data_IF_190427115378
#
_entry.id   IF_190427115378
#
_cell.length_a   1.000
_cell.length_b   1.000
_cell.length_c   1.000
_cell.angle_alpha   90.00
_cell.angle_beta   90.00
_cell.angle_gamma   90.00
#
_symmetry.space_group_name_H-M   'P 1'
#
loop_
_entity.id
_entity.type
_entity.pdbx_description
1 polymer ?
#
# COMPACT_ATOMS: atom_id res chain seq x y z
N UNK A 1 -4.98 -17.74 12.80
CA UNK A 1 -3.85 -16.72 12.42
C UNK A 1 -2.69 -17.31 11.50
N UNK A 2 -2.09 -17.60 11.43
CA UNK A 2 -0.64 -18.25 10.78
C UNK A 2 -1.61 -18.50 9.62
N UNK A 3 -2.75 -19.13 9.29
CA UNK A 3 -3.23 -19.42 8.22
C UNK A 3 -3.58 -18.73 7.01
N UNK A 4 -3.78 -17.74 7.27
CA UNK A 4 -3.99 -16.01 6.05
C UNK A 4 -2.43 -15.83 5.69
N UNK A 5 -1.56 -15.25 6.79
CA UNK A 5 0.01 -15.62 6.58
C UNK A 5 0.42 -16.61 5.46
N UNK A 6 0.28 -18.05 5.69
CA UNK A 6 0.66 -18.94 4.69
C UNK A 6 0.14 -18.74 3.62
N UNK A 7 -1.42 -18.42 2.96
CA UNK A 7 -1.73 -18.00 2.01
C UNK A 7 -0.95 -16.64 1.41
N UNK A 8 -0.70 -16.00 2.22
CA UNK A 8 0.07 -14.96 1.47
C UNK A 8 1.51 -15.55 1.08
N UNK A 9 2.07 -16.07 1.75
CA UNK A 9 3.61 -16.77 1.26
C UNK A 9 3.45 -17.41 0.06
N UNK A 10 2.00 -17.60 0.06
CA UNK A 10 1.85 -19.26 -1.52
C UNK A 10 2.36 -18.78 -2.72
N UNK A 11 1.46 -16.74 -2.54
CA UNK A 11 1.98 -16.22 -3.80
C UNK A 11 2.91 -14.97 -4.26
N UNK A 12 3.91 -15.24 -2.70
CA UNK A 12 4.89 -14.15 -2.93
C UNK A 12 6.13 -14.95 -2.54
N UNK A 13 7.53 -14.77 -2.97
CA UNK A 13 8.68 -14.81 -2.65
C UNK A 13 8.80 -14.01 -1.48
N UNK A 14 9.41 -14.60 -0.90
CA UNK A 14 9.90 -13.78 0.83
C UNK A 14 11.57 -14.01 0.72
N UNK A 15 12.28 -12.56 1.11
CA UNK A 15 13.25 -12.34 1.40
C UNK A 15 13.73 -13.66 2.87
N UNK A 16 13.42 -13.58 3.36
CA UNK A 16 13.19 -13.96 5.11
C UNK A 16 13.19 -13.06 6.24
N UNK A 17 13.28 -11.92 5.52
CA UNK A 17 13.22 -10.68 6.56
C UNK A 17 11.93 -9.63 6.38
N UNK A 18 11.26 -10.25 7.68
CA UNK A 18 10.12 -9.63 7.83
C UNK A 18 9.20 -8.34 7.30
N UNK A 19 10.72 -7.56 7.95
CA UNK A 19 10.51 -6.27 7.68
C UNK A 19 10.60 -5.71 6.04
N UNK A 20 11.42 -6.47 5.70
CA UNK A 20 11.71 -5.69 3.95
C UNK A 20 10.47 -6.64 3.53
N UNK A 21 9.66 -7.85 3.36
CA UNK A 21 8.86 -8.15 3.02
C UNK A 21 7.67 -7.39 3.38
N UNK A 22 7.40 -7.07 3.98
CA UNK A 22 6.16 -5.90 4.30
C UNK A 22 6.20 -4.96 3.47
N UNK A 23 7.04 -4.49 3.36
CA UNK A 23 7.61 -3.05 2.55
C UNK A 23 7.64 -3.50 0.85
N UNK A 24 7.76 -4.79 0.87
CA UNK A 24 8.06 -5.05 -0.49
C UNK A 24 6.68 -5.22 -0.88
N UNK A 25 5.82 -5.54 -0.20
CA UNK A 25 4.31 -6.02 -0.47
C UNK A 25 3.43 -4.75 -0.20
N UNK A 26 3.54 -3.99 0.23
CA UNK A 26 2.94 -2.73 1.28
C UNK A 26 2.67 -1.65 -0.30
N UNK A 27 4.16 -1.44 -0.62
CA UNK A 27 3.94 -0.54 -1.50
C UNK A 27 3.51 -0.75 -2.69
N UNK A 28 3.28 -1.59 -3.48
CA UNK A 28 2.75 -1.83 -4.51
C UNK A 28 1.13 -1.63 -4.49
N UNK A 29 0.89 -2.14 -2.62
CA UNK A 29 -0.97 -2.15 -2.22
C UNK A 29 -1.12 -0.64 -1.99
N UNK A 30 -0.38 0.45 -2.00
CA UNK A 30 -0.69 1.67 -1.39
C UNK A 30 -0.41 2.04 -2.42
N UNK A 31 0.23 1.77 -3.61
CA UNK A 31 0.07 2.73 -4.80
C UNK A 31 -1.43 2.51 -5.65
N UNK A 32 -1.71 1.24 -5.46
CA UNK A 32 -3.30 0.91 -6.30
C UNK A 32 -4.45 1.33 -5.20
N UNK A 33 -3.96 1.63 -4.15
CA UNK A 33 -5.35 2.37 -3.81
C UNK A 33 -5.25 3.51 -3.91
N UNK A 34 -4.26 4.14 -4.66
CA UNK A 34 -3.79 5.84 -4.93
C UNK A 34 -4.79 5.89 -6.18
N UNK A 35 -4.41 4.46 -7.02
CA UNK A 35 -4.75 4.88 -8.56
C UNK A 35 -6.64 4.47 -8.17
N UNK A 36 -6.97 3.60 -7.27
CA UNK A 36 -8.46 3.77 -7.46
C UNK A 36 -9.27 4.75 -6.66
N UNK A 37 -8.38 5.51 -5.63
CA UNK A 37 -8.92 6.59 -5.36
C UNK A 37 -9.14 8.05 -6.34
N UNK A 38 -7.74 7.65 -6.88
CA UNK A 38 -7.84 8.85 -8.05
C UNK A 38 -9.26 8.75 -9.45
N UNK A 39 -9.61 7.44 -9.18
CA UNK A 39 -10.37 6.96 -10.39
C UNK A 39 -11.92 7.64 -9.65
N UNK A 40 -12.03 7.57 -8.25
CA UNK A 40 -13.45 7.92 -7.76
C UNK A 40 -13.62 9.41 -8.02
N UNK A 41 -12.41 10.10 -7.56
CA UNK A 41 -12.02 11.64 -7.45
C UNK A 41 -12.75 12.10 -8.94
N UNK A 42 -12.16 11.28 -9.87
CA UNK A 42 -11.77 11.87 -11.62
C UNK A 42 -13.76 11.30 -12.19
N UNK A 43 -13.91 10.13 -11.82
CA UNK A 43 -15.31 10.22 -12.05
C UNK A 43 -16.74 9.58 -11.36
N UNK A 44 -15.97 9.56 -9.91
CA UNK A 44 -17.63 9.50 -8.64
C UNK A 44 -18.29 10.54 -9.12
N UNK A 45 -19.73 10.21 -8.14
CA UNK A 45 -20.45 11.35 -8.22
C UNK A 45 -20.81 11.78 -6.51
N UNK A 46 -20.39 10.72 -5.91
CA UNK A 46 -20.60 11.18 -4.37
C UNK A 46 -19.64 11.97 -3.85
N UNK A 47 -20.39 13.32 -3.30
CA UNK A 47 -19.57 13.90 -2.46
C UNK A 47 -18.50 13.68 -1.60
N UNK A 48 -19.08 12.68 -0.46
CA UNK A 48 -18.91 11.86 0.55
C UNK A 48 -17.98 11.03 0.33
N UNK A 49 -17.69 10.55 -0.90
CA UNK A 49 -16.84 8.98 -1.43
C UNK A 49 -15.82 10.12 -2.05
N UNK A 50 -16.27 11.02 -2.76
CA UNK A 50 -15.04 11.93 -3.03
C UNK A 50 -14.06 12.56 -2.48
N UNK A 51 -14.63 13.03 -1.01
CA UNK A 51 -14.14 13.50 0.11
C UNK A 51 -12.92 12.46 0.80
N UNK A 52 -13.81 11.09 0.84
CA UNK A 52 -12.60 10.14 1.43
C UNK A 52 -11.59 9.75 0.05
N UNK A 53 -12.06 9.73 -0.81
CA UNK A 53 -10.46 9.28 -1.68
C UNK A 53 -9.80 10.32 -1.74
N UNK A 54 -9.74 11.64 -1.56
CA UNK A 54 -8.93 12.72 -1.42
C UNK A 54 -7.96 12.43 -0.21
N UNK A 55 -8.90 11.81 1.07
CA UNK A 55 -8.50 11.89 2.17
C UNK A 55 -7.60 10.70 2.16
N UNK A 56 -7.45 9.63 1.21
CA UNK A 56 -6.59 8.00 1.19
C UNK A 56 -5.55 8.58 0.35
N UNK A 57 -5.65 9.27 -0.86
CA UNK A 57 -4.28 9.57 -1.48
C UNK A 57 -3.53 10.57 -0.55
N UNK A 58 -3.88 11.16 -0.12
CA UNK A 58 -2.85 11.98 1.11
C UNK A 58 -2.36 11.18 1.96
N UNK A 59 -3.19 9.83 2.44
CA UNK A 59 -3.03 9.34 3.80
C UNK A 59 -1.43 8.01 2.92
N UNK A 60 -2.00 7.44 1.47
CA UNK A 60 -1.44 6.04 1.00
C UNK A 60 0.32 7.31 0.94
N UNK A 61 -0.37 8.21 0.01
CA UNK A 61 1.21 8.97 -0.27
C UNK A 61 2.01 9.10 0.76
N UNK A 62 1.94 9.06 1.92
CA UNK A 62 2.19 9.77 3.13
C UNK A 62 3.12 8.19 3.27
N UNK A 63 2.50 7.16 3.46
CA UNK A 63 2.86 5.89 4.16
C UNK A 63 3.60 5.30 3.12
N UNK A 64 3.38 5.36 1.76
CA UNK A 64 4.77 4.95 0.69
C UNK A 64 6.05 5.61 1.09
N UNK A 65 5.89 7.88 1.28
CA UNK A 65 7.35 7.84 1.32
C UNK A 65 7.75 7.49 2.27
N UNK A 66 6.89 6.71 3.58
CA UNK A 66 7.88 6.62 4.96
C UNK A 66 8.49 4.97 4.66
N UNK A 67 8.11 4.11 3.71
CA UNK A 67 8.32 2.86 3.44
C UNK A 67 9.89 3.48 2.64
N UNK A 68 9.63 4.03 1.57
CA UNK A 68 10.61 4.47 1.00
C UNK A 68 11.99 4.90 1.57
N UNK A 69 11.21 5.94 2.60
CA UNK A 69 12.39 6.38 3.52
C UNK A 69 13.20 5.19 4.16
N UNK A 70 12.93 4.37 4.96
CA UNK A 70 12.98 3.05 5.20
C UNK A 70 13.90 2.17 4.48
N UNK A 71 13.02 1.56 3.47
CA UNK A 71 14.00 1.35 2.78
C UNK A 71 15.87 1.61 1.94
N UNK A 72 15.59 3.03 2.37
CA UNK A 72 16.92 3.75 2.00
C UNK A 72 18.08 3.41 2.72
N UNK A 73 17.69 3.39 4.25
CA UNK A 73 18.50 3.26 5.13
C UNK A 73 18.19 1.56 5.19
N UNK A 74 17.93 1.07 4.67
CA UNK A 74 17.87 -0.33 5.23
C UNK A 74 17.57 -1.55 3.73
N UNK A 75 18.79 -1.34 3.09
CA UNK A 75 18.92 -1.76 1.21
C UNK A 75 18.53 -3.02 1.35
N UNK A 76 18.04 -3.76 0.09
CA UNK A 76 17.63 -5.10 0.09
C UNK A 76 19.15 -5.46 -0.40
#
# INVERSE_FOLDING_TARGET
MSKMMDSMKGDMKMTGDADKDFVMMMLPHHQGAIDMAKVELQFGKDPAMKKMAGEIVAAQQKEIESMKAWQAKNPM
#
